data_IF_181699695859
#
_entry.id   IF_181699695859
#
_cell.length_a   1.000
_cell.length_b   1.000
_cell.length_c   1.000
_cell.angle_alpha   90.00
_cell.angle_beta   90.00
_cell.angle_gamma   90.00
#
_symmetry.space_group_name_H-M   'P 1'
#
loop_
_entity.id
_entity.type
_entity.pdbx_description
1 polymer ?
#
# COMPACT_ATOMS: atom_id res chain seq x y z
N UNK A 1 -31.78 24.61 32.37
CA UNK A 1 -31.59 22.91 33.00
C UNK A 1 -32.49 22.24 33.80
N UNK A 2 -32.66 21.49 33.52
CA UNK A 2 -33.62 19.86 33.64
C UNK A 2 -32.52 19.57 34.37
N UNK A 3 -32.71 19.86 36.16
CA UNK A 3 -31.87 19.08 37.03
C UNK A 3 -31.96 17.24 36.68
N UNK A 4 -31.38 16.61 37.72
CA UNK A 4 -31.77 14.79 37.60
C UNK A 4 -33.12 14.71 37.68
N UNK A 5 -33.99 14.96 37.26
CA UNK A 5 -35.30 14.57 37.18
C UNK A 5 -35.82 14.32 35.83
N UNK A 6 -36.15 12.99 35.85
CA UNK A 6 -36.71 12.29 34.84
C UNK A 6 -37.67 13.67 33.42
N UNK A 7 -37.10 13.65 32.36
CA UNK A 7 -37.43 14.03 31.19
C UNK A 7 -37.91 13.13 29.98
N UNK A 8 -39.02 13.83 29.47
CA UNK A 8 -39.72 13.08 28.19
C UNK A 8 -39.27 13.49 26.84
N UNK A 9 -38.90 12.67 26.34
CA UNK A 9 -38.09 12.71 24.85
C UNK A 9 -38.69 11.58 23.55
N UNK A 10 -38.33 12.41 22.66
CA UNK A 10 -38.44 11.51 21.67
C UNK A 10 -37.58 11.12 20.76
N UNK A 11 -37.93 9.67 20.49
CA UNK A 11 -36.73 8.67 19.87
C UNK A 11 -36.64 9.73 18.33
N UNK A 12 -35.43 9.74 18.19
CA UNK A 12 -35.30 10.45 16.38
C UNK A 12 -35.00 9.65 15.41
N UNK A 13 -33.50 8.84 16.01
CA UNK A 13 -32.64 7.92 15.19
C UNK A 13 -32.20 6.49 16.33
N UNK A 14 -32.37 5.28 15.61
CA UNK A 14 -32.07 3.74 16.38
C UNK A 14 -30.86 3.29 15.71
N UNK A 15 -30.13 2.41 16.59
CA UNK A 15 -29.20 1.77 15.82
C UNK A 15 -28.07 2.23 14.92
N UNK A 16 -27.73 1.91 13.71
CA UNK A 16 -26.47 2.47 13.26
C UNK A 16 -26.48 3.65 12.74
N UNK A 17 -28.00 4.44 12.96
CA UNK A 17 -27.97 5.97 12.89
C UNK A 17 -27.67 7.06 13.53
N UNK A 18 -27.95 6.05 14.65
CA UNK A 18 -27.54 6.89 16.28
C UNK A 18 -25.87 7.83 15.98
N UNK A 19 -25.73 8.99 16.81
CA UNK A 19 -24.38 9.59 16.70
C UNK A 19 -23.34 8.32 17.08
N UNK A 20 -22.90 7.78 18.08
CA UNK A 20 -22.61 6.70 18.55
C UNK A 20 -22.37 5.38 17.41
N UNK A 21 -23.60 4.87 16.87
CA UNK A 21 -23.77 3.66 16.07
C UNK A 21 -22.88 3.85 14.95
N UNK A 22 -23.31 5.29 14.58
CA UNK A 22 -22.61 5.76 13.02
C UNK A 22 -20.56 5.76 13.40
N UNK A 23 -20.30 5.74 14.64
CA UNK A 23 -18.69 6.31 14.94
C UNK A 23 -17.99 4.68 15.18
N UNK A 24 -19.40 3.86 15.32
CA UNK A 24 -18.91 2.30 15.49
C UNK A 24 -18.96 1.92 14.09
N UNK A 25 -19.84 1.86 13.34
CA UNK A 25 -20.23 1.93 12.03
C UNK A 25 -18.27 1.55 11.20
N UNK A 26 -18.01 3.59 11.18
CA UNK A 26 -16.80 3.94 10.97
C UNK A 26 -15.71 3.56 10.87
N UNK A 27 -15.65 2.38 12.37
CA UNK A 27 -14.57 1.60 12.55
C UNK A 27 -14.40 0.66 12.29
N UNK A 28 -15.52 0.19 12.28
CA UNK A 28 -15.28 -1.18 11.71
C UNK A 28 -15.83 -1.64 10.08
N UNK A 29 -15.78 -0.26 9.23
CA UNK A 29 -15.54 -0.31 7.75
C UNK A 29 -14.86 0.84 8.12
N UNK A 30 -13.46 0.97 8.03
CA UNK A 30 -12.76 1.86 7.77
C UNK A 30 -12.64 2.29 6.29
N UNK A 31 -13.04 3.85 5.44
CA UNK A 31 -13.02 3.67 4.14
C UNK A 31 -11.42 3.58 3.63
N UNK A 32 -11.68 3.06 2.35
CA UNK A 32 -9.73 2.68 1.68
C UNK A 32 -9.03 3.87 2.07
N UNK A 33 -8.04 3.84 2.62
CA UNK A 33 -7.10 4.68 2.66
C UNK A 33 -6.19 4.18 1.67
N UNK A 34 -6.16 5.63 0.89
CA UNK A 34 -5.56 5.61 0.02
C UNK A 34 -3.47 6.11 0.09
N UNK A 35 -3.06 4.41 0.13
CA UNK A 35 -1.57 4.50 -0.02
C UNK A 35 -0.72 4.88 -0.62
N UNK A 36 -0.40 6.43 -0.63
CA UNK A 36 0.35 6.94 -1.79
C UNK A 36 1.50 5.89 -1.87
N UNK A 37 2.70 5.39 -0.70
CA UNK A 37 3.73 4.23 -1.10
C UNK A 37 3.10 3.32 -1.80
N UNK A 38 2.58 2.79 -1.85
CA UNK A 38 1.97 1.35 -2.58
C UNK A 38 1.58 1.99 -4.21
N UNK A 39 0.60 3.01 -4.38
CA UNK A 39 0.95 3.34 -5.97
C UNK A 39 2.03 4.24 -6.16
N UNK A 40 2.80 4.35 -5.68
CA UNK A 40 3.99 5.21 -6.48
C UNK A 40 5.23 4.07 -6.52
N UNK A 41 5.19 2.79 -5.50
CA UNK A 41 5.98 2.15 -5.99
C UNK A 41 5.05 1.13 -7.35
N UNK A 42 4.01 1.37 -7.53
CA UNK A 42 3.42 1.07 -8.71
C UNK A 42 3.52 2.08 -10.30
N UNK A 43 4.09 2.90 -9.92
CA UNK A 43 4.16 4.18 -10.89
C UNK A 43 5.76 3.30 -11.54
N UNK A 44 6.31 3.35 -9.99
CA UNK A 44 7.49 3.00 -10.51
C UNK A 44 8.10 1.79 -11.12
N UNK A 45 7.50 0.49 -11.03
CA UNK A 45 7.50 -0.45 -11.90
C UNK A 45 6.78 -0.40 -13.10
N UNK A 46 6.05 0.46 -13.28
CA UNK A 46 5.06 0.49 -14.78
C UNK A 46 6.47 1.47 -15.66
N UNK A 47 6.84 2.61 -14.93
CA UNK A 47 7.87 3.00 -15.85
C UNK A 47 9.51 1.94 -15.96
N UNK A 48 9.83 1.44 -15.21
CA UNK A 48 11.16 -0.17 -15.85
C UNK A 48 10.29 -0.86 -16.94
N UNK A 49 8.82 -1.37 -16.73
CA UNK A 49 8.25 -1.89 -17.91
C UNK A 49 8.05 -1.09 -19.16
N UNK A 50 7.83 -0.11 -19.27
CA UNK A 50 8.39 0.76 -20.32
C UNK A 50 9.76 0.52 -21.09
N UNK A 51 10.41 1.11 -20.41
CA UNK A 51 12.01 0.91 -20.37
C UNK A 51 12.37 -0.89 -21.12
N UNK A 52 11.82 -1.56 -20.63
CA UNK A 52 11.92 -2.79 -21.07
C UNK A 52 11.54 -3.25 -22.35
N UNK A 53 10.29 -2.93 -22.51
CA UNK A 53 9.47 -3.00 -23.96
C UNK A 53 9.96 -2.79 -24.86
N UNK A 54 10.50 -1.25 -24.89
CA UNK A 54 11.55 -0.55 -25.76
C UNK A 54 12.86 -1.59 -26.11
N UNK A 55 13.36 -2.00 -24.89
CA UNK A 55 14.49 -2.89 -25.02
C UNK A 55 14.41 -3.95 -25.71
N UNK A 56 12.98 -4.53 -25.31
CA UNK A 56 12.84 -5.85 -25.91
C UNK A 56 12.30 -5.67 -27.39
N UNK A 57 11.50 -4.77 -28.16
CA UNK A 57 11.38 -4.31 -29.13
C UNK A 57 12.80 -4.02 -30.23
N UNK A 58 13.76 -3.82 -29.64
CA UNK A 58 15.33 -3.38 -30.15
C UNK A 58 15.68 -4.46 -30.32
N UNK A 59 16.14 -5.25 -29.58
CA UNK A 59 16.24 -6.87 -29.02
C UNK A 59 16.11 -7.24 -30.08
N UNK A 60 14.67 -7.49 -30.82
CA UNK A 60 13.76 -8.17 -31.40
C UNK A 60 13.75 -7.63 -33.40
N UNK A 61 14.24 -6.24 -33.12
CA UNK A 61 14.22 -5.61 -34.54
C UNK A 61 15.62 -6.58 -35.28
N UNK A 62 16.54 -6.19 -34.32
CA UNK A 62 17.95 -6.43 -34.15
C UNK A 62 17.94 -7.79 -34.32
N UNK A 63 17.75 -8.82 -34.18
CA UNK A 63 17.77 -10.63 -34.32
C UNK A 63 16.77 -10.88 -35.47
N UNK A 64 16.06 -10.39 -35.69
CA UNK A 64 15.10 -10.66 -36.99
C UNK A 64 16.12 -10.45 -38.29
N UNK A 65 16.68 -9.35 -37.80
CA UNK A 65 17.69 -8.74 -39.51
C UNK A 65 18.78 -9.94 -39.28
N UNK A 66 19.19 -10.66 -38.29
CA UNK A 66 20.63 -11.57 -38.26
C UNK A 66 20.21 -12.95 -38.57
N UNK A 67 18.71 -13.29 -38.48
CA UNK A 67 18.26 -14.74 -38.85
C UNK A 67 18.58 -15.96 -37.39
N UNK A 68 18.50 -14.85 -36.20
CA UNK A 68 18.82 -16.33 -34.89
C UNK A 68 17.87 -16.52 -34.48
N UNK A 69 18.35 -17.66 -33.84
CA UNK A 69 17.35 -18.88 -33.11
C UNK A 69 16.18 -17.95 -32.11
N UNK A 70 14.77 -18.74 -32.01
CA UNK A 70 13.75 -18.12 -31.13
C UNK A 70 14.51 -18.53 -29.65
N UNK A 71 14.79 -19.80 -29.07
CA UNK A 71 15.07 -20.06 -27.92
C UNK A 71 16.25 -18.57 -27.30
N UNK A 72 16.69 -18.27 -28.04
CA UNK A 72 17.71 -16.98 -27.61
C UNK A 72 17.34 -15.88 -27.04
N UNK A 73 16.00 -15.62 -27.77
CA UNK A 73 15.22 -14.56 -28.03
C UNK A 73 14.13 -15.04 -26.56
N UNK A 74 13.51 -16.06 -26.07
CA UNK A 74 13.36 -16.19 -25.28
C UNK A 74 13.94 -16.02 -23.85
N UNK A 75 15.40 -16.55 -23.75
CA UNK A 75 16.22 -16.39 -22.72
C UNK A 75 16.18 -14.82 -21.82
N UNK A 76 16.31 -14.00 -23.43
CA UNK A 76 16.77 -12.66 -23.53
C UNK A 76 15.47 -11.91 -23.01
N UNK A 77 14.54 -12.27 -23.21
CA UNK A 77 12.72 -11.78 -22.75
C UNK A 77 13.02 -12.14 -21.02
N UNK A 78 13.51 -13.30 -20.63
CA UNK A 78 13.26 -13.77 -19.20
C UNK A 78 14.49 -12.66 -18.37
N UNK A 79 15.95 -12.66 -19.14
CA UNK A 79 16.90 -11.85 -18.51
C UNK A 79 16.26 -10.29 -17.95
N UNK A 80 15.53 -9.52 -19.17
CA UNK A 80 15.07 -8.23 -18.89
C UNK A 80 13.81 -8.25 -17.74
N UNK A 81 13.00 -9.13 -17.93
CA UNK A 81 11.67 -8.99 -16.74
C UNK A 81 12.51 -9.44 -15.15
N UNK A 82 13.55 -10.51 -15.48
CA UNK A 82 14.24 -10.17 -14.21
C UNK A 82 15.39 -9.03 -13.41
N UNK A 83 15.72 -8.28 -14.52
CA UNK A 83 16.15 -7.41 -13.75
C UNK A 83 15.07 -6.18 -13.91
N UNK A 84 13.92 -5.98 -14.10
CA UNK A 84 13.00 -5.12 -14.31
C UNK A 84 12.65 -5.42 -12.57
N UNK A 85 12.30 -6.40 -12.87
CA UNK A 85 11.38 -6.48 -11.19
C UNK A 85 12.66 -7.93 -10.56
N UNK A 86 13.83 -7.23 -9.58
CA UNK A 86 14.17 -7.80 -8.82
C UNK A 86 13.24 -8.69 -8.12
N UNK A 87 13.72 -9.82 -7.45
CA UNK A 87 12.94 -10.29 -6.31
C UNK A 87 12.67 -10.08 -4.91
N UNK A 88 14.29 -9.23 -5.30
CA UNK A 88 14.70 -8.71 -3.99
C UNK A 88 14.32 -7.01 -3.54
N UNK A 89 13.56 -6.51 -4.34
CA UNK A 89 13.00 -4.56 -3.85
C UNK A 89 11.90 -5.58 -3.41
N UNK A 90 10.88 -6.26 -3.62
CA UNK A 90 9.45 -6.48 -2.57
C UNK A 90 9.86 -7.31 -1.28
N UNK A 91 10.96 -8.38 -1.36
CA UNK A 91 11.78 -8.82 -0.15
C UNK A 91 12.44 -8.11 0.72
N UNK A 92 13.01 -6.76 0.47
CA UNK A 92 13.65 -5.84 1.23
C UNK A 92 12.78 -4.87 1.56
N UNK A 93 11.58 -4.42 0.78
CA UNK A 93 10.55 -3.60 1.58
C UNK A 93 9.48 -4.68 2.57
N UNK A 94 9.37 -6.05 2.26
CA UNK A 94 8.92 -6.56 3.65
C UNK A 94 9.49 -6.77 4.68
N UNK A 95 10.74 -6.98 4.66
CA UNK A 95 11.72 -7.39 5.57
C UNK A 95 12.00 -5.66 6.52
N UNK A 96 12.06 -4.79 5.93
CA UNK A 96 11.84 -3.46 6.30
C UNK A 96 10.97 -3.36 7.96
N UNK A 97 9.43 -3.36 6.64
CA UNK A 97 8.35 -3.30 7.65
C UNK A 97 8.38 -4.61 8.70
N UNK A 98 8.50 -5.40 9.07
CA UNK A 98 8.73 -6.34 9.97
C UNK A 98 10.27 -6.04 10.83
N UNK A 99 11.26 -5.70 10.72
CA UNK A 99 11.81 -5.03 11.55
C UNK A 99 11.75 -3.97 12.03
N UNK A 100 10.95 -3.03 11.24
CA UNK A 100 10.47 -1.77 12.43
C UNK A 100 9.31 -2.19 13.35
N UNK A 101 8.44 -3.02 12.86
CA UNK A 101 7.34 -3.91 13.94
C UNK A 101 7.89 -4.56 14.55
N UNK A 102 8.88 -5.22 14.68
CA UNK A 102 9.63 -6.19 15.63
C UNK A 102 10.15 -4.79 16.42
N UNK A 103 10.83 -3.82 16.28
CA UNK A 103 11.09 -2.68 17.36
C UNK A 103 10.16 -2.12 17.92
N UNK A 104 9.33 -1.91 17.06
CA UNK A 104 8.21 -0.86 17.74
C UNK A 104 7.15 -2.09 19.18
N UNK A 105 7.39 -3.12 18.68
CA UNK A 105 6.60 -4.27 19.84
C UNK A 105 7.41 -4.25 20.67
N UNK A 106 8.88 -4.28 21.15
CA UNK A 106 10.21 -4.40 21.68
C UNK A 106 9.65 -2.63 22.92
N UNK A 107 9.01 -2.02 22.42
CA UNK A 107 8.43 -0.44 23.03
C UNK A 107 6.99 -0.60 23.55
N UNK A 108 6.44 -1.64 23.21
CA UNK A 108 5.20 -1.87 23.77
C UNK A 108 4.25 -1.24 22.87
N UNK A 109 4.67 -0.82 21.39
CA UNK A 109 3.71 -0.37 20.74
C UNK A 109 3.24 -1.37 19.36
N UNK A 110 1.74 -1.68 19.56
CA UNK A 110 1.89 -2.54 18.74
C UNK A 110 0.99 -2.15 17.10
N UNK A 111 1.52 -2.26 16.46
CA UNK A 111 1.07 -1.60 14.93
C UNK A 111 -0.10 -2.88 13.88
N UNK A 112 -1.32 -3.55 14.05
CA UNK A 112 -2.30 -3.92 13.29
C UNK A 112 -2.07 -3.96 12.03
N UNK A 113 -1.75 -2.54 11.73
CA UNK A 113 -1.25 -2.61 10.27
C UNK A 113 0.24 -2.55 10.00
N UNK A 114 1.09 -2.76 9.37
CA UNK A 114 2.29 -2.44 9.20
C UNK A 114 2.69 -1.60 7.79
N UNK A 115 1.60 -1.36 6.95
CA UNK A 115 1.65 -0.16 6.23
C UNK A 115 1.48 1.11 6.63
N UNK A 116 1.13 1.50 8.19
CA UNK A 116 0.97 2.28 9.00
C UNK A 116 2.35 3.25 8.90
N UNK A 117 3.54 2.13 9.46
CA UNK A 117 4.59 2.38 9.50
C UNK A 117 5.11 2.99 8.91
N UNK A 118 4.98 3.00 7.63
CA UNK A 118 5.39 3.46 6.61
C UNK A 118 5.48 5.45 6.45
N UNK A 119 3.91 4.91 6.30
CA UNK A 119 3.14 6.62 6.66
C UNK A 119 3.54 7.43 7.78
N UNK A 120 3.88 6.65 8.64
CA UNK A 120 4.18 8.09 10.18
C UNK A 120 5.72 8.55 9.49
N UNK A 121 6.75 8.05 9.05
CA UNK A 121 7.59 9.09 8.61
C UNK A 121 7.34 9.90 7.76
N UNK A 122 6.07 10.19 6.83
CA UNK A 122 5.90 11.09 5.86
C UNK A 122 4.65 12.08 6.50
N UNK A 123 4.29 12.40 7.57
CA UNK A 123 2.99 13.01 8.83
C UNK A 123 3.95 14.45 8.67
N UNK A 124 2.71 15.33 7.95
CA UNK A 124 2.62 16.96 8.26
C UNK A 124 2.49 17.17 9.29
N UNK A 125 1.52 16.65 10.02
CA UNK A 125 0.51 17.27 11.33
C UNK A 125 0.32 16.95 12.13
N UNK A 126 0.40 16.31 13.65
CA UNK A 126 -0.03 15.87 14.45
C UNK A 126 -1.19 16.36 15.45
N UNK A 127 -2.10 15.98 15.45
CA UNK A 127 -3.43 16.29 16.46
C UNK A 127 -3.27 15.82 17.48
N UNK A 128 -3.05 16.53 18.54
CA UNK A 128 -3.32 16.02 20.14
C UNK A 128 -4.88 16.02 20.59
N UNK A 129 -5.53 14.74 20.66
CA UNK A 129 -6.99 14.95 21.75
C UNK A 129 -6.31 15.48 22.81
N UNK A 130 -7.55 16.24 23.33
CA UNK A 130 -7.19 16.94 25.09
C UNK A 130 -7.87 15.85 26.02
#
# INVERSE_FOLDING_TARGET
>A
FYGDGPVLARVIRTGLQTNRGALVAAILYPPPADFKFDQDSYKFIGILAVIALLGFIYTVVSKVSRGVTASYIAIKALDVITIVIPPALPAAMTVGKLYAQARLKKQQIYCINSRVINVSGSINCICFDK
#
